data_IF_164291528066
#
_entry.id   IF_164291528066
#
_cell.length_a   1.000
_cell.length_b   1.000
_cell.length_c   1.000
_cell.angle_alpha   90.00
_cell.angle_beta   90.00
_cell.angle_gamma   90.00
#
_symmetry.space_group_name_H-M   'P 1'
#
loop_
_entity.id
_entity.type
_entity.pdbx_description
1 polymer ?
#
# COMPACT_ATOMS: atom_id res chain seq x y z
N UNK A 1 14.38 4.99 -3.46
CA UNK A 1 13.76 3.86 -2.27
C UNK A 1 12.86 5.19 -1.18
N UNK A 2 11.87 4.37 -1.19
CA UNK A 2 11.25 5.08 -0.19
C UNK A 2 11.61 4.96 1.17
N UNK A 3 11.64 6.28 2.01
CA UNK A 3 12.00 5.91 3.26
C UNK A 3 11.17 5.25 4.28
N UNK A 4 11.57 5.35 5.86
CA UNK A 4 10.49 4.98 6.73
C UNK A 4 9.33 5.30 6.43
N UNK A 5 7.94 4.74 6.75
CA UNK A 5 6.73 5.01 6.52
C UNK A 5 6.05 4.47 8.08
N UNK A 6 5.62 5.69 8.28
CA UNK A 6 4.39 5.54 9.90
C UNK A 6 3.09 5.35 8.75
N UNK A 7 2.08 4.68 9.38
CA UNK A 7 0.56 4.24 8.58
C UNK A 7 -0.17 4.32 9.73
N UNK A 8 -1.64 4.63 9.71
CA UNK A 8 -2.71 4.09 10.53
C UNK A 8 -3.49 2.87 9.95
N UNK A 9 -3.82 2.14 9.42
CA UNK A 9 -5.04 0.79 9.58
C UNK A 9 -5.86 1.04 9.48
N UNK A 10 -6.61 1.40 8.47
CA UNK A 10 -7.82 1.56 7.78
C UNK A 10 -8.77 0.46 7.66
N UNK A 11 -9.91 -0.22 7.26
CA UNK A 11 -10.76 -0.84 7.09
C UNK A 11 -11.19 -0.54 6.40
N UNK A 12 -11.10 -1.37 4.54
CA UNK A 12 -11.63 -0.86 3.62
C UNK A 12 -13.06 -1.50 3.01
N UNK A 13 -13.67 -0.72 3.38
CA UNK A 13 -15.40 -1.01 3.47
C UNK A 13 -16.12 -0.77 1.15
N UNK A 14 -15.68 0.29 0.91
CA UNK A 14 -15.85 0.41 -0.30
C UNK A 14 -15.95 -0.10 -1.46
N UNK A 15 -16.58 -0.68 -2.65
CA UNK A 15 -15.79 -1.88 -3.68
C UNK A 15 -14.94 -0.81 -4.39
N UNK A 16 -14.74 -0.05 -4.86
CA UNK A 16 -13.90 0.56 -5.42
C UNK A 16 -12.25 0.46 -4.86
N UNK A 17 -12.33 0.56 -3.67
CA UNK A 17 -10.87 0.43 -3.38
C UNK A 17 -10.72 -1.09 -2.97
N UNK A 18 -12.09 -1.53 -2.65
CA UNK A 18 -11.71 -3.07 -2.56
C UNK A 18 -10.88 -4.09 -3.80
N UNK A 19 -11.55 -3.81 -4.94
CA UNK A 19 -11.27 -3.91 -6.17
C UNK A 19 -10.16 -3.40 -6.59
N UNK A 20 -9.42 -2.56 -6.22
CA UNK A 20 -7.76 -1.75 -6.73
C UNK A 20 -6.88 -2.73 -5.82
N UNK A 21 -7.62 -2.83 -4.26
CA UNK A 21 -6.40 -3.84 -3.28
C UNK A 21 -6.40 -5.33 -3.74
N UNK A 22 -7.67 -5.60 -4.49
CA UNK A 22 -7.52 -6.86 -5.05
C UNK A 22 -6.82 -7.24 -6.25
N UNK A 23 -6.80 -6.60 -6.75
CA UNK A 23 -6.35 -6.07 -8.04
C UNK A 23 -4.55 -5.97 -8.23
N UNK A 24 -3.98 -5.11 -6.95
CA UNK A 24 -2.72 -5.00 -6.46
C UNK A 24 -2.41 -6.63 -5.55
N UNK A 25 -2.96 -6.88 -5.18
CA UNK A 25 -2.67 -8.53 -4.53
C UNK A 25 -2.63 -9.87 -5.52
N UNK A 26 -3.45 -9.24 -6.49
CA UNK A 26 -3.65 -10.57 -7.60
C UNK A 26 -2.66 -10.16 -9.05
N UNK A 27 -1.92 -8.94 -9.03
CA UNK A 27 -0.40 -9.01 -9.47
C UNK A 27 0.49 -9.07 -8.61
N UNK A 28 0.83 -9.31 -7.99
CA UNK A 28 1.80 -9.81 -6.60
C UNK A 28 1.58 -11.54 -6.77
N UNK A 29 0.68 -12.51 -7.02
CA UNK A 29 0.00 -13.70 -6.60
C UNK A 29 0.84 -14.00 -8.13
N UNK A 30 0.21 -13.42 -9.24
CA UNK A 30 1.14 -13.47 -10.62
C UNK A 30 2.53 -13.80 -10.36
N UNK A 31 3.36 -12.43 -9.69
CA UNK A 31 4.33 -12.28 -9.68
C UNK A 31 5.66 -13.22 -9.17
N UNK A 32 4.41 -14.06 -7.64
CA UNK A 32 5.51 -15.01 -6.69
C UNK A 32 4.57 -16.58 -7.35
N UNK A 33 4.12 -16.27 -8.91
CA UNK A 33 3.60 -17.77 -9.10
C UNK A 33 2.57 -18.27 -8.37
N UNK A 34 1.92 -17.99 -7.94
CA UNK A 34 0.65 -18.78 -7.13
C UNK A 34 -0.51 -18.68 -8.00
N UNK A 35 -0.38 -17.79 -9.25
CA UNK A 35 -1.35 -18.30 -9.93
C UNK A 35 -0.62 -18.04 -10.97
N UNK A 36 -0.78 -18.54 -12.29
CA UNK A 36 -0.18 -18.98 -13.52
C UNK A 36 -0.64 -18.06 -14.65
N UNK A 37 -2.42 -17.05 -14.54
CA UNK A 37 -3.16 -16.54 -15.43
C UNK A 37 -3.62 -15.77 -15.01
N UNK A 38 -3.79 -14.37 -15.71
CA UNK A 38 -4.52 -12.82 -15.94
C UNK A 38 -6.22 -13.62 -15.56
N UNK A 39 -6.41 -14.88 -15.92
CA UNK A 39 -8.06 -15.43 -15.81
C UNK A 39 -8.35 -15.78 -14.48
N UNK A 40 -7.11 -15.86 -13.75
CA UNK A 40 -7.52 -16.43 -12.15
C UNK A 40 -7.55 -15.15 -11.39
N UNK A 41 -6.63 -14.50 -11.72
CA UNK A 41 -6.61 -12.95 -11.14
C UNK A 41 -8.14 -12.61 -11.43
N UNK A 42 -8.66 -11.96 -12.34
CA UNK A 42 -10.28 -11.83 -13.08
C UNK A 42 -11.15 -12.38 -12.01
N UNK A 43 -11.09 -14.00 -11.88
CA UNK A 43 -11.80 -14.64 -10.98
C UNK A 43 -11.78 -14.08 -9.42
N UNK A 44 -10.73 -14.10 -8.94
CA UNK A 44 -10.27 -13.53 -7.44
C UNK A 44 -10.42 -12.16 -7.67
N UNK A 45 -10.70 -11.18 -8.12
CA UNK A 45 -11.46 -9.85 -7.79
C UNK A 45 -12.75 -10.02 -8.03
N UNK A 46 -13.04 -10.70 -8.64
CA UNK A 46 -14.81 -10.66 -8.69
C UNK A 46 -15.58 -11.21 -7.60
N UNK A 47 -14.43 -11.77 -6.21
CA UNK A 47 -15.15 -12.09 -5.36
C UNK A 47 -15.12 -11.34 -4.29
N UNK A 48 -14.71 -10.18 -4.99
CA UNK A 48 -14.96 -8.54 -3.87
C UNK A 48 -15.88 -8.77 -2.96
N UNK A 49 -17.33 -9.56 -3.13
CA UNK A 49 -17.92 -9.13 -1.86
C UNK A 49 -17.74 -9.76 -0.39
N UNK A 50 -16.78 -10.87 -0.85
CA UNK A 50 -16.36 -11.80 0.30
C UNK A 50 -15.80 -10.54 1.20
N UNK A 51 -15.36 -9.99 0.78
CA UNK A 51 -14.79 -8.95 1.72
C UNK A 51 -15.70 -6.93 2.26
N UNK A 52 -17.46 -7.73 2.15
CA UNK A 52 -18.01 -6.48 2.06
C UNK A 52 -18.93 -7.05 3.34
N UNK A 53 -19.86 -5.70 3.93
CA UNK A 53 -20.79 -6.41 4.61
C UNK A 53 -20.56 -7.08 6.27
N UNK A 54 -21.42 -8.63 6.27
CA UNK A 54 -21.39 -9.09 7.49
C UNK A 54 -20.08 -10.81 7.50
N UNK A 55 -19.47 -10.60 6.12
CA UNK A 55 -18.26 -11.36 6.12
C UNK A 55 -17.38 -11.50 7.32
N UNK A 56 -16.55 -12.54 7.02
CA UNK A 56 -15.53 -12.30 8.19
C UNK A 56 -14.13 -11.99 7.64
N UNK A 57 -13.91 -11.93 6.21
CA UNK A 57 -12.99 -11.69 5.63
C UNK A 57 -12.71 -9.78 5.56
N UNK A 58 -11.71 -9.25 6.20
CA UNK A 58 -11.85 -7.85 6.05
C UNK A 58 -10.58 -7.30 5.29
N UNK A 59 -10.37 -6.08 4.70
CA UNK A 59 -9.51 -5.81 3.21
C UNK A 59 -8.75 -4.19 4.27
N UNK A 60 -7.57 -4.22 4.78
CA UNK A 60 -7.28 -3.28 5.48
C UNK A 60 -6.29 -2.62 4.89
N UNK A 61 -5.90 -1.03 4.69
CA UNK A 61 -4.91 -0.80 3.70
C UNK A 61 -3.81 0.69 5.14
N UNK A 62 -2.30 0.55 4.78
CA UNK A 62 -2.03 1.30 5.19
C UNK A 62 -2.05 2.71 4.75
N UNK A 63 -2.48 3.42 5.55
CA UNK A 63 -2.65 5.32 5.19
C UNK A 63 -1.51 5.92 5.77
N UNK A 64 -0.51 6.32 4.95
CA UNK A 64 0.57 6.97 5.77
C UNK A 64 0.06 7.77 6.22
N UNK A 65 0.75 8.27 8.00
CA UNK A 65 0.78 9.49 8.29
C UNK A 65 2.00 10.76 8.20
N UNK A 66 3.30 9.70 8.05
CA UNK A 66 4.56 10.72 7.98
C UNK A 66 5.33 9.42 6.96
N UNK A 67 6.32 10.42 6.31
CA UNK A 67 7.19 10.07 5.34
C UNK A 67 8.24 10.61 5.27
N UNK A 68 9.11 10.15 5.39
CA UNK A 68 10.78 10.81 4.99
C UNK A 68 11.34 11.02 3.60
N UNK A 69 11.64 11.51 3.51
CA UNK A 69 12.12 11.95 1.83
C UNK A 69 13.75 12.08 2.06
N UNK A 70 14.57 11.52 1.12
CA UNK A 70 16.23 11.49 1.42
C UNK A 70 16.49 13.74 0.95
N UNK A 71 16.69 14.25 2.19
CA UNK A 71 17.53 15.52 1.91
C UNK A 71 18.84 15.65 0.99
N UNK A 72 18.51 16.61 0.34
CA UNK A 72 19.85 17.19 -0.59
C UNK A 72 21.26 16.32 -0.06
N UNK A 73 21.82 15.66 -0.30
CA UNK A 73 23.16 14.58 0.51
C UNK A 73 24.15 16.14 0.34
N UNK A 74 24.75 16.38 1.36
CA UNK A 74 26.04 16.68 1.57
C UNK A 74 27.25 15.77 2.08
N UNK A 75 28.56 16.34 1.56
CA UNK A 75 29.67 15.69 1.81
C UNK A 75 30.72 16.73 3.33
N UNK A 76 30.21 16.06 4.51
CA UNK A 76 30.97 16.83 6.00
C UNK A 76 32.20 16.12 6.18
N UNK A 77 33.08 16.43 5.99
CA UNK A 77 34.43 15.83 6.12
C UNK A 77 34.47 14.64 5.69
N UNK A 78 34.74 14.71 4.24
CA UNK A 78 34.87 13.15 3.63
C UNK A 78 34.12 12.45 4.24
N UNK A 79 32.68 12.73 4.77
CA UNK A 79 31.72 11.16 5.08
C UNK A 79 30.57 11.93 4.67
N UNK A 80 29.51 10.69 3.96
CA UNK A 80 28.35 11.45 3.20
C UNK A 80 27.40 11.09 4.34
N UNK A 81 26.59 12.49 3.96
CA UNK A 81 25.99 12.52 5.36
C UNK A 81 24.42 12.06 5.16
N UNK A 82 23.61 11.13 5.15
CA UNK A 82 22.39 10.69 5.25
C UNK A 82 21.19 11.34 5.56
N UNK A 83 20.82 12.47 5.16
CA UNK A 83 19.80 13.55 6.28
C UNK A 83 18.33 12.66 5.30
N UNK A 84 17.45 13.05 5.96
CA UNK A 84 16.36 13.07 6.08
C UNK A 84 15.30 14.03 6.41
N UNK A 85 14.45 14.38 5.58
CA UNK A 85 12.99 15.29 6.23
C UNK A 85 12.05 14.52 6.39
N UNK A 86 11.22 14.71 7.58
CA UNK A 86 9.95 14.47 7.83
C UNK A 86 8.91 15.30 7.16
N UNK A 87 7.88 14.22 6.29
CA UNK A 87 6.76 14.89 5.82
C UNK A 87 5.92 14.84 6.20
N UNK A 88 4.90 15.36 7.24
CA UNK A 88 3.36 15.15 7.58
C UNK A 88 2.84 15.17 6.55
N UNK A 89 1.78 14.12 6.31
CA UNK A 89 0.98 14.06 5.34
C UNK A 89 -0.38 14.38 5.89
N UNK A 90 -1.22 14.85 5.36
CA UNK A 90 -2.16 15.97 5.61
C UNK A 90 -3.54 14.30 5.59
N UNK A 91 -4.25 14.72 6.39
CA UNK A 91 -5.19 13.56 6.50
C UNK A 91 -6.52 13.97 5.67
N UNK A 92 -6.77 13.89 4.06
CA UNK A 92 -7.82 14.16 3.56
C UNK A 92 -8.65 12.98 4.11
N UNK A 93 -9.47 13.83 4.97
CA UNK A 93 -10.95 13.00 5.04
C UNK A 93 -11.87 13.58 4.63
N UNK A 94 -12.25 12.96 3.55
CA UNK A 94 -13.48 13.06 2.84
C UNK A 94 -14.66 11.68 3.09
#
# INVERSE_FOLDING_TARGET
MIGNIKANVEEVSNKIDILKGLTVYGKKMLATGFVDTKVQIEKFTKQYKDFQGISKLRLYKATPIQVWKLAPSEVFNEKYVDSRIEVQLKNETN
#
